data_IF_624084142231
#
_entry.id   IF_624084142231
#
_cell.length_a   1.000
_cell.length_b   1.000
_cell.length_c   1.000
_cell.angle_alpha   90.00
_cell.angle_beta   90.00
_cell.angle_gamma   90.00
#
_symmetry.space_group_name_H-M   'P 1'
#
loop_
_entity.id
_entity.type
_entity.pdbx_description
1 polymer ?
#
# COMPACT_ATOMS: atom_id res chain seq x y z
N UNK A 1 3.49 -27.83 -13.55
CA UNK A 1 4.99 -27.59 -13.37
C UNK A 1 5.63 -25.97 -13.11
N UNK A 2 5.68 -25.80 -11.64
CA UNK A 2 6.29 -25.16 -11.31
C UNK A 2 7.68 -24.77 -11.50
N UNK A 3 8.51 -23.84 -12.11
CA UNK A 3 9.87 -23.28 -12.18
C UNK A 3 10.03 -22.45 -11.17
N UNK A 4 11.28 -23.08 -10.39
CA UNK A 4 11.92 -21.93 -9.18
C UNK A 4 12.21 -20.71 -10.15
N UNK A 5 11.72 -19.39 -9.41
CA UNK A 5 12.37 -17.87 -9.81
C UNK A 5 13.42 -17.66 -9.23
N UNK A 6 13.92 -17.65 -10.94
CA UNK A 6 15.46 -17.63 -10.83
C UNK A 6 16.07 -15.98 -10.97
N UNK A 7 15.20 -14.85 -10.81
CA UNK A 7 15.23 -13.32 -10.83
C UNK A 7 14.87 -12.77 -10.26
N UNK A 8 15.79 -11.74 -9.72
CA UNK A 8 15.24 -10.69 -9.11
C UNK A 8 14.95 -8.98 -9.99
N UNK A 9 14.93 -8.34 -9.51
CA UNK A 9 14.59 -7.41 -10.19
C UNK A 9 15.01 -5.84 -9.73
N UNK A 10 15.62 -4.85 -10.23
CA UNK A 10 15.66 -3.45 -9.57
C UNK A 10 15.14 -2.84 -10.85
N UNK A 11 14.16 -1.91 -10.20
CA UNK A 11 14.10 -0.47 -10.79
C UNK A 11 14.48 0.67 -10.33
N UNK A 12 14.73 1.81 -11.21
CA UNK A 12 14.83 3.24 -11.13
C UNK A 12 13.55 3.89 -11.37
N UNK A 13 13.42 5.20 -10.46
CA UNK A 13 11.83 6.32 -10.91
C UNK A 13 12.61 7.36 -10.60
N UNK A 14 11.99 8.97 -10.95
CA UNK A 14 12.19 10.14 -10.79
C UNK A 14 11.09 10.53 -10.27
N UNK A 15 9.66 9.53 -10.35
CA UNK A 15 8.46 9.89 -9.98
C UNK A 15 8.22 9.08 -8.51
N UNK A 16 7.97 9.43 -6.89
CA UNK A 16 7.95 8.98 -5.89
C UNK A 16 6.30 7.98 -5.98
N UNK A 17 5.73 8.50 -6.89
CA UNK A 17 4.07 7.27 -6.20
C UNK A 17 3.92 6.68 -7.77
N UNK A 18 4.73 5.55 -7.20
CA UNK A 18 5.09 4.13 -8.10
C UNK A 18 4.47 2.93 -8.16
N UNK A 19 3.90 2.83 -6.87
CA UNK A 19 3.07 1.73 -6.55
C UNK A 19 1.54 2.15 -7.01
N UNK A 20 0.93 1.16 -7.75
CA UNK A 20 -0.47 1.25 -8.41
C UNK A 20 -1.58 0.23 -7.86
N UNK A 21 -1.09 -0.84 -6.89
CA UNK A 21 -1.28 -2.07 -6.62
C UNK A 21 -1.26 -2.50 -4.57
N UNK A 22 -2.23 -2.11 -4.07
CA UNK A 22 -1.77 -2.31 -2.90
C UNK A 22 -2.05 -3.62 -2.26
N UNK A 23 -2.30 -4.12 -2.60
CA UNK A 23 -2.27 -6.01 -2.43
C UNK A 23 -1.13 -6.26 -2.97
N UNK A 24 -0.29 -5.86 -4.19
CA UNK A 24 1.20 -6.47 -4.61
C UNK A 24 1.96 -5.61 -3.83
N UNK A 25 1.99 -4.41 -3.24
CA UNK A 25 3.48 -4.11 -2.37
C UNK A 25 4.25 -4.70 -1.68
N UNK A 26 3.80 -5.71 -1.40
CA UNK A 26 4.67 -6.40 -0.27
C UNK A 26 6.04 -7.08 -1.10
N UNK A 27 5.97 -6.93 -2.62
CA UNK A 27 6.65 -7.72 -3.74
C UNK A 27 7.89 -6.78 -3.98
N UNK A 28 7.70 -5.43 -3.33
CA UNK A 28 8.64 -4.09 -3.71
C UNK A 28 9.58 -3.64 -2.62
N UNK A 29 10.45 -3.49 -2.59
CA UNK A 29 11.18 -2.77 -0.99
C UNK A 29 11.53 -1.10 -1.82
N UNK A 30 10.61 -0.60 -1.54
CA UNK A 30 10.83 1.10 -2.02
C UNK A 30 11.98 1.71 -0.76
N UNK A 31 12.71 2.57 -1.57
CA UNK A 31 14.26 3.35 -1.22
C UNK A 31 13.55 5.07 -1.64
N UNK A 32 13.71 5.55 -1.08
CA UNK A 32 13.78 6.75 -1.67
C UNK A 32 15.51 7.21 -1.49
N UNK A 33 16.33 7.98 -2.56
CA UNK A 33 17.88 8.56 -2.07
C UNK A 33 17.30 9.92 -1.59
N UNK A 34 17.86 10.22 -0.60
CA UNK A 34 17.91 12.09 -0.39
C UNK A 34 18.69 12.18 -0.91
N UNK A 35 19.58 12.19 -1.85
CA UNK A 35 20.82 13.04 -1.88
C UNK A 35 21.59 12.30 -2.91
N UNK A 36 22.10 12.94 -3.86
CA UNK A 36 23.37 12.29 -5.05
C UNK A 36 24.34 11.04 -4.52
N UNK A 37 24.04 10.16 -5.39
CA UNK A 37 24.58 8.96 -5.32
C UNK A 37 26.37 9.74 -5.49
N UNK A 38 27.56 8.89 -4.58
CA UNK A 38 28.17 9.62 -5.31
C UNK A 38 28.83 7.90 -6.10
N UNK A 39 29.14 8.90 -7.35
CA UNK A 39 29.29 7.71 -8.59
C UNK A 39 30.97 7.49 -8.54
N UNK A 40 31.87 8.42 -8.21
CA UNK A 40 33.25 8.06 -8.35
C UNK A 40 33.55 6.95 -7.77
N UNK A 41 33.01 6.30 -6.42
CA UNK A 41 33.52 5.28 -5.41
C UNK A 41 32.83 4.22 -6.23
N UNK A 42 33.67 3.06 -6.29
CA UNK A 42 33.50 1.69 -6.52
C UNK A 42 33.03 1.18 -5.71
N UNK A 43 31.84 0.54 -5.21
CA UNK A 43 31.75 -0.84 -4.64
C UNK A 43 32.62 -1.79 -4.64
N UNK A 44 33.29 -2.47 -3.28
CA UNK A 44 34.18 -3.39 -3.14
C UNK A 44 33.10 -4.74 -3.29
N UNK A 45 32.54 -4.99 -4.68
CA UNK A 45 32.09 -6.32 -4.86
C UNK A 45 31.94 -7.60 -4.34
N UNK A 46 33.73 -7.83 -3.99
CA UNK A 46 34.25 -9.04 -3.39
C UNK A 46 33.52 -8.95 -2.05
N UNK A 47 33.86 -7.66 -1.19
CA UNK A 47 33.27 -7.77 0.28
C UNK A 47 32.07 -7.75 0.07
N UNK A 48 30.78 -7.10 -0.59
CA UNK A 48 29.48 -7.41 -0.28
C UNK A 48 29.16 -8.61 -0.74
N UNK A 49 29.99 -9.80 -2.19
CA UNK A 49 29.46 -10.70 -1.58
C UNK A 49 30.01 -11.90 -0.45
N UNK A 50 31.14 -11.55 -0.21
CA UNK A 50 31.48 -12.43 1.04
C UNK A 50 30.54 -12.05 2.64
N UNK A 51 29.70 -10.74 2.32
CA UNK A 51 28.83 -10.51 3.27
C UNK A 51 27.86 -11.40 3.36
N UNK A 52 27.25 -11.10 1.70
CA UNK A 52 25.86 -12.17 1.76
C UNK A 52 26.24 -13.65 2.09
N UNK A 53 27.64 -14.40 1.57
CA UNK A 53 27.69 -15.65 1.81
C UNK A 53 27.52 -16.06 3.58
N UNK A 54 28.52 -15.00 4.13
CA UNK A 54 28.68 -15.19 5.45
C UNK A 54 27.02 -15.05 6.52
N UNK A 55 26.15 -14.29 5.74
CA UNK A 55 24.89 -13.69 6.36
C UNK A 55 23.88 -15.35 5.52
N UNK A 56 23.93 -15.70 4.82
CA UNK A 56 23.58 -17.22 4.36
C UNK A 56 23.95 -18.55 5.21
N UNK A 57 25.76 -18.52 5.60
CA UNK A 57 25.84 -19.78 6.24
C UNK A 57 25.27 -19.20 8.21
N UNK A 58 25.08 -18.28 8.02
CA UNK A 58 24.73 -18.08 9.89
C UNK A 58 23.09 -18.16 10.15
N UNK A 59 22.30 -18.55 9.08
CA UNK A 59 21.10 -19.01 8.80
C UNK A 59 20.29 -17.73 8.63
N UNK A 60 20.66 -16.29 8.02
CA UNK A 60 20.01 -15.44 7.97
C UNK A 60 18.71 -16.10 6.68
N UNK A 61 17.18 -16.12 6.66
CA UNK A 61 15.89 -16.10 6.20
C UNK A 61 16.60 -15.30 4.54
N UNK A 62 16.21 -16.03 3.62
CA UNK A 62 16.13 -15.54 2.31
C UNK A 62 14.57 -14.86 1.94
N UNK A 63 13.80 -14.98 3.10
CA UNK A 63 12.45 -14.30 2.70
C UNK A 63 12.18 -13.59 3.96
N UNK A 64 11.20 -12.55 3.83
CA UNK A 64 10.35 -11.77 4.94
C UNK A 64 9.36 -12.60 5.38
N UNK A 65 10.07 -12.29 7.30
CA UNK A 65 8.54 -12.92 7.84
C UNK A 65 7.19 -12.05 8.32
N UNK A 66 5.91 -12.44 8.40
CA UNK A 66 5.06 -11.63 8.60
C UNK A 66 5.27 -9.98 9.18
N UNK A 67 6.15 -9.99 10.30
CA UNK A 67 6.02 -8.91 10.81
C UNK A 67 7.01 -7.64 9.60
N UNK A 68 8.16 -8.21 9.33
CA UNK A 68 8.65 -7.58 8.47
C UNK A 68 8.19 -7.10 6.86
N UNK A 69 7.24 -8.40 6.74
CA UNK A 69 6.68 -7.62 5.28
C UNK A 69 5.39 -6.26 5.96
N UNK A 70 4.81 -6.36 7.28
CA UNK A 70 4.59 -5.26 7.56
C UNK A 70 4.82 -4.11 7.46
N UNK A 71 6.47 -3.91 7.63
CA UNK A 71 7.24 -2.91 8.00
C UNK A 71 7.64 -2.52 6.33
N UNK A 72 7.83 -3.37 5.55
CA UNK A 72 8.00 -2.94 3.73
C UNK A 72 6.50 -2.49 3.67
N UNK A 73 5.82 -2.78 4.01
CA UNK A 73 4.31 -2.08 3.57
C UNK A 73 3.97 -1.06 4.13
N UNK A 74 3.78 -1.08 5.11
CA UNK A 74 4.00 0.67 6.12
C UNK A 74 4.99 1.72 5.15
N UNK A 75 6.41 0.98 5.07
CA UNK A 75 7.28 2.34 4.37
C UNK A 75 6.93 2.60 2.88
N UNK A 76 6.45 1.60 2.21
CA UNK A 76 6.05 1.46 1.00
C UNK A 76 4.70 2.51 0.74
N UNK A 77 3.78 2.68 1.35
CA UNK A 77 2.68 3.71 1.54
C UNK A 77 3.28 4.95 1.17
N UNK A 78 4.03 5.52 1.82
CA UNK A 78 4.57 6.68 1.11
C UNK A 78 4.96 6.63 -0.58
N UNK A 79 4.72 5.74 -1.52
CA UNK A 79 5.11 5.22 -2.51
C UNK A 79 3.67 5.15 -3.44
N UNK A 80 2.79 5.14 -2.68
CA UNK A 80 1.57 4.50 -3.27
C UNK A 80 1.01 5.75 -4.23
N UNK A 81 0.48 5.54 -5.28
CA UNK A 81 -0.29 6.40 -5.86
C UNK A 81 -1.48 6.72 -5.26
N UNK A 82 -1.72 7.89 -4.70
CA UNK A 82 -3.33 8.44 -4.44
C UNK A 82 -4.09 8.29 -5.81
N UNK A 83 -4.56 8.16 -5.40
CA UNK A 83 -6.11 7.89 -6.40
C UNK A 83 -7.19 9.23 -6.12
N UNK A 84 -7.72 10.26 -7.15
CA UNK A 84 -8.73 10.74 -6.93
C UNK A 84 -10.01 10.53 -6.22
N UNK A 85 -9.56 9.16 -6.61
CA UNK A 85 -11.72 8.40 -5.38
C UNK A 85 -10.97 8.86 -3.43
N UNK A 86 -9.54 8.47 -3.23
CA UNK A 86 -9.10 8.26 -1.74
C UNK A 86 -8.99 10.01 -1.58
N UNK A 87 -8.69 11.00 -2.12
CA UNK A 87 -8.94 12.34 -1.96
C UNK A 87 -10.65 12.41 -2.02
N UNK A 88 -11.32 12.61 -2.88
CA UNK A 88 -12.94 12.75 -2.93
C UNK A 88 -13.27 12.08 -1.57
N UNK A 89 -12.82 10.72 -1.32
CA UNK A 89 -13.42 10.12 -0.04
C UNK A 89 -12.98 10.81 1.30
N UNK A 90 -11.86 11.44 1.41
CA UNK A 90 -11.74 12.75 2.59
C UNK A 90 -11.92 13.84 2.43
N UNK A 91 -12.50 14.11 1.51
CA UNK A 91 -13.40 15.62 1.33
C UNK A 91 -14.88 15.20 1.44
N UNK A 92 -15.39 14.38 1.20
CA UNK A 92 -16.96 14.07 1.65
C UNK A 92 -17.26 12.98 3.04
N UNK A 93 -16.14 12.58 3.91
CA UNK A 93 -16.33 11.78 4.55
C UNK A 93 -15.62 12.12 5.91
N UNK A 94 -15.51 12.20 6.71
CA UNK A 94 -14.71 12.70 8.02
C UNK A 94 -15.00 10.83 8.63
N UNK A 95 -13.07 10.63 9.18
CA UNK A 95 -13.00 9.65 9.84
C UNK A 95 -13.00 9.64 11.78
N UNK A 96 -14.37 8.32 11.85
CA UNK A 96 -14.90 9.31 13.83
C UNK A 96 -13.98 8.03 14.38
N UNK A 97 -14.18 7.88 15.23
CA UNK A 97 -13.31 6.82 16.34
C UNK A 97 -14.87 6.09 17.16
N UNK A 98 -15.40 6.71 17.46
CA UNK A 98 -16.91 6.90 18.77
C UNK A 98 -18.03 6.50 18.22
N UNK A 99 -18.61 5.30 17.81
CA UNK A 99 -19.83 4.79 16.93
C UNK A 99 -20.98 5.45 16.99
N UNK A 100 -20.77 6.78 17.88
CA UNK A 100 -21.82 7.69 18.30
C UNK A 100 -22.03 8.83 17.46
N UNK A 101 -20.51 9.07 16.37
CA UNK A 101 -20.46 10.40 15.78
C UNK A 101 -20.35 10.01 14.50
N UNK A 102 -21.13 8.64 13.93
CA UNK A 102 -21.03 8.47 12.26
C UNK A 102 -21.67 7.19 12.24
N UNK A 103 -21.76 6.55 11.42
CA UNK A 103 -22.92 5.73 10.44
C UNK A 103 -22.23 4.57 10.40
N UNK A 104 -21.99 3.45 9.88
CA UNK A 104 -21.59 2.18 9.45
C UNK A 104 -21.96 2.11 8.05
N UNK A 105 -21.33 2.16 6.99
CA UNK A 105 -21.65 2.45 5.57
C UNK A 105 -20.57 1.02 5.14
N UNK A 106 -21.39 0.16 4.25
CA UNK A 106 -20.84 -0.80 3.02
C UNK A 106 -19.46 0.20 1.96
N UNK A 107 -18.46 -0.51 1.84
CA UNK A 107 -17.71 0.23 0.53
C UNK A 107 -18.31 0.82 -0.70
N UNK A 108 -19.75 -0.08 -0.73
CA UNK A 108 -20.75 0.10 -2.25
C UNK A 108 -21.21 1.42 -1.84
N UNK A 109 -21.93 0.97 -0.57
CA UNK A 109 -22.54 2.77 0.01
C UNK A 109 -22.25 4.07 -0.32
N UNK A 110 -20.88 4.04 0.28
CA UNK A 110 -19.75 5.16 0.38
C UNK A 110 -19.48 5.04 -1.08
N UNK A 111 -18.85 4.41 -2.22
CA UNK A 111 -18.85 4.40 -3.68
C UNK A 111 -20.29 5.29 -4.41
N UNK A 112 -21.47 4.47 -4.34
CA UNK A 112 -22.44 5.33 -4.73
C UNK A 112 -22.40 6.93 -4.26
N UNK A 113 -22.38 6.83 -3.11
CA UNK A 113 -22.43 8.23 -2.37
C UNK A 113 -21.47 9.64 -3.17
N UNK A 114 -20.20 9.32 -3.21
CA UNK A 114 -19.31 9.91 -3.68
C UNK A 114 -19.62 9.70 -5.29
N UNK A 115 -20.51 8.88 -6.06
CA UNK A 115 -20.66 8.59 -7.64
C UNK A 115 -21.28 9.93 -7.65
N UNK A 116 -22.06 10.11 -6.91
CA UNK A 116 -23.65 10.84 -6.82
C UNK A 116 -23.29 12.06 -6.80
N UNK A 117 -22.12 12.68 -5.88
CA UNK A 117 -21.64 13.88 -5.46
C UNK A 117 -21.03 14.73 -6.69
N UNK A 118 -20.16 13.32 -7.44
CA UNK A 118 -19.18 13.32 -8.03
C UNK A 118 -19.28 13.74 -9.89
N UNK A 119 -20.25 12.80 -9.63
CA UNK A 119 -21.02 12.89 -11.21
C UNK A 119 -19.95 11.82 -11.75
N UNK A 120 -19.79 12.34 -13.13
CA UNK A 120 -19.55 10.97 -14.47
C UNK A 120 -17.80 11.46 -14.24
N UNK A 121 -17.33 12.64 -13.80
CA UNK A 121 -15.88 12.73 -13.77
C UNK A 121 -15.40 11.91 -12.52
N UNK A 122 -15.82 10.95 -11.71
CA UNK A 122 -15.25 9.88 -10.80
C UNK A 122 -14.83 8.69 -12.17
N UNK A 123 -14.02 8.86 -11.94
CA UNK A 123 -12.59 7.55 -12.84
C UNK A 123 -12.57 6.54 -11.94
N UNK A 124 -13.10 5.62 -11.79
CA UNK A 124 -12.92 4.77 -10.81
C UNK A 124 -12.48 2.94 -11.61
N UNK A 125 -11.73 2.42 -11.46
CA UNK A 125 -11.68 1.90 -12.29
C UNK A 125 -12.52 -0.13 -11.39
N UNK A 126 -12.52 0.17 -10.49
CA UNK A 126 -13.20 -0.94 -9.39
C UNK A 126 -14.23 -0.55 -8.20
N UNK A 127 -14.82 -0.87 -7.67
CA UNK A 127 -15.02 -1.14 -6.50
C UNK A 127 -14.46 -1.81 -5.85
N UNK A 128 -14.01 -3.27 -6.00
CA UNK A 128 -13.64 -4.01 -5.73
C UNK A 128 -11.54 -3.51 -5.02
N UNK A 129 -11.55 -2.61 -5.83
CA UNK A 129 -10.12 -1.60 -5.60
C UNK A 129 -10.03 -0.79 -4.71
N UNK A 130 -11.23 -0.21 -4.50
CA UNK A 130 -12.10 0.84 -3.62
C UNK A 130 -12.39 0.41 -2.52
N UNK A 131 -13.05 -0.89 -1.86
CA UNK A 131 -13.32 -1.93 -1.14
C UNK A 131 -11.99 -2.21 -0.63
N UNK A 132 -10.80 -2.40 -0.95
CA UNK A 132 -9.55 -3.45 -0.55
C UNK A 132 -8.57 -1.87 0.10
N UNK A 133 -8.78 -0.82 -0.29
CA UNK A 133 -8.31 0.26 0.07
C UNK A 133 -8.69 0.81 1.48
N UNK A 134 -10.30 0.86 1.88
CA UNK A 134 -10.64 1.04 2.63
C UNK A 134 -10.28 0.20 3.49
N UNK A 135 -10.21 -1.37 3.25
CA UNK A 135 -10.23 -2.28 4.48
C UNK A 135 -8.32 -1.78 4.67
N UNK A 136 -7.68 -1.56 4.07
CA UNK A 136 -6.15 -1.08 4.46
C UNK A 136 -6.07 -0.22 5.28
N UNK A 137 -6.67 0.95 5.33
CA UNK A 137 -6.49 2.20 6.36
C UNK A 137 -6.70 2.38 7.10
N UNK A 138 -5.68 2.04 8.14
CA UNK A 138 -5.68 1.95 9.78
C UNK A 138 -6.19 2.74 10.19
N UNK A 139 -6.02 4.25 10.11
CA UNK A 139 -7.17 5.24 10.60
C UNK A 139 -8.62 5.09 10.82
N UNK A 140 -9.25 3.98 9.54
CA UNK A 140 -10.84 3.64 9.35
C UNK A 140 -11.25 2.63 10.05
N UNK A 141 -11.95 2.90 11.23
CA UNK A 141 -12.91 1.58 11.95
C UNK A 141 -13.67 1.26 10.86
N UNK A 142 -13.55 -0.21 11.01
CA UNK A 142 -14.23 -1.27 10.13
C UNK A 142 -15.15 -2.66 10.99
N UNK A 143 -16.02 -3.21 10.98
CA UNK A 143 -16.77 -4.24 11.71
C UNK A 143 -17.70 -5.02 10.32
N UNK A 144 -17.63 -6.17 10.93
CA UNK A 144 -18.17 -7.37 10.07
C UNK A 144 -19.20 -7.71 10.24
N UNK A 145 -20.12 -7.14 9.45
CA UNK A 145 -21.89 -7.21 10.01
C UNK A 145 -22.74 -8.35 9.25
N UNK A 146 -23.49 -8.90 9.33
CA UNK A 146 -24.23 -10.55 8.54
C UNK A 146 -24.11 -9.85 6.65
N UNK A 147 -24.47 -8.62 6.61
CA UNK A 147 -24.63 -8.02 5.27
C UNK A 147 -23.12 -7.86 4.45
N UNK A 148 -22.01 -8.10 5.56
CA UNK A 148 -20.85 -7.72 4.81
C UNK A 148 -19.71 -6.81 5.58
N UNK A 149 -18.62 -6.21 5.18
CA UNK A 149 -17.87 -5.51 5.99
C UNK A 149 -18.28 -4.04 5.86
N UNK A 150 -18.44 -3.47 6.81
CA UNK A 150 -18.80 -1.97 7.21
C UNK A 150 -17.73 -0.99 7.52
N UNK A 151 -18.00 0.33 7.40
CA UNK A 151 -16.94 1.66 7.44
C UNK A 151 -17.14 2.25 8.87
N UNK A 152 -16.96 2.45 9.45
CA UNK A 152 -17.53 3.76 10.44
C UNK A 152 -17.06 4.93 9.85
N UNK A 153 -17.76 5.85 9.46
CA UNK A 153 -17.65 7.02 8.55
C UNK A 153 -18.75 8.04 8.88
N UNK A 154 -18.66 9.21 8.71
CA UNK A 154 -19.44 10.85 8.60
C UNK A 154 -19.47 11.10 7.57
N UNK A 155 -20.57 11.54 7.10
CA UNK A 155 -20.50 12.50 6.27
C UNK A 155 -20.71 14.13 6.18
N UNK A 156 -19.78 14.90 5.68
CA UNK A 156 -19.36 15.83 5.55
C UNK A 156 -20.64 17.00 5.02
#
# INVERSE_FOLDING_TARGET
>A
MEFPRLASFIATSNMKDILTDPSGNRRFIGVELTGPIDVSVRPNHQQLFAQALTALHNGEKSYFDAEQVKLIMKNNSQFEVVQPIDQYFMLYFELVEKEKEGEYLTAAEIFDYLKKQIGSSLKVNSLMGFGRKLANMSELKHKRFADGMKYLVKKK
#
